data_IF_510229721159
#
_entry.id   IF_510229721159
#
_cell.length_a   1.000
_cell.length_b   1.000
_cell.length_c   1.000
_cell.angle_alpha   90.00
_cell.angle_beta   90.00
_cell.angle_gamma   90.00
#
_symmetry.space_group_name_H-M   'P 1'
#
loop_
_entity.id
_entity.type
_entity.pdbx_description
1 polymer ?
#
# COMPACT_ATOMS: atom_id res chain seq x y z
N UNK A 1 0.95 -17.27 3.89
CA UNK A 1 0.24 -16.62 4.72
C UNK A 1 -1.29 -16.08 5.07
N UNK A 2 -1.76 -15.90 3.66
CA UNK A 2 -3.32 -15.62 3.47
C UNK A 2 -4.08 -17.03 2.71
N UNK A 3 -3.20 -17.99 2.22
CA UNK A 3 -3.79 -18.21 0.66
C UNK A 3 -4.56 -19.23 1.20
N UNK A 4 -4.70 -19.63 2.78
CA UNK A 4 -5.81 -20.76 3.62
C UNK A 4 -7.01 -19.81 4.22
N UNK A 5 -6.54 -18.49 3.85
CA UNK A 5 -7.70 -17.72 4.64
C UNK A 5 -8.96 -17.59 3.62
N UNK A 6 -10.16 -17.76 4.04
CA UNK A 6 -11.29 -17.30 3.41
C UNK A 6 -11.28 -15.38 2.70
N UNK A 7 -11.29 -15.48 1.38
CA UNK A 7 -11.03 -14.12 0.99
C UNK A 7 -12.08 -13.46 -0.13
N UNK A 8 -12.90 -12.49 0.73
CA UNK A 8 -14.05 -12.22 -0.19
C UNK A 8 -14.49 -10.65 0.88
N UNK A 9 -15.03 -9.57 -0.14
CA UNK A 9 -15.41 -8.57 0.82
C UNK A 9 -13.51 -7.47 0.91
N UNK A 10 -13.38 -7.11 2.21
CA UNK A 10 -12.18 -6.97 2.25
C UNK A 10 -11.87 -7.55 3.28
N UNK A 11 -10.29 -7.55 2.70
CA UNK A 11 -8.97 -7.92 3.90
C UNK A 11 -8.30 -7.03 4.11
N UNK A 12 -8.56 -6.71 5.15
CA UNK A 12 -7.10 -5.61 5.98
C UNK A 12 -6.20 -6.27 6.31
N UNK A 13 -4.77 -5.40 5.94
CA UNK A 13 -3.48 -6.09 6.03
C UNK A 13 -2.87 -5.41 6.93
N UNK A 14 -3.15 -3.87 6.64
CA UNK A 14 -2.28 -2.85 7.51
C UNK A 14 -3.35 -1.81 8.29
N UNK A 15 -3.68 -1.45 9.26
CA UNK A 15 -4.49 -0.43 10.02
C UNK A 15 -3.62 0.20 11.25
N UNK A 16 -3.41 1.39 11.06
CA UNK A 16 -2.16 2.27 11.83
C UNK A 16 -3.20 2.02 13.55
N UNK A 17 -4.55 2.09 13.11
CA UNK A 17 -5.48 1.99 14.72
C UNK A 17 -5.70 0.55 15.91
N UNK A 18 -4.95 -0.25 14.76
CA UNK A 18 -4.44 -1.51 15.36
C UNK A 18 -4.07 -1.55 16.47
N UNK A 19 -3.99 -2.39 17.71
CA UNK A 19 -3.06 -2.63 18.81
C UNK A 19 -2.07 -3.43 18.11
N UNK A 20 -2.16 -4.14 17.32
CA UNK A 20 -0.96 -5.01 15.89
C UNK A 20 -0.58 -4.37 14.87
N UNK A 21 -0.75 -2.73 14.86
CA UNK A 21 -0.58 -2.41 13.46
C UNK A 21 0.31 -3.19 12.28
N UNK A 22 1.64 -3.38 12.79
CA UNK A 22 2.65 -4.11 12.64
C UNK A 22 2.76 -5.78 12.00
N UNK A 23 1.83 -6.31 13.03
CA UNK A 23 1.82 -7.35 13.31
C UNK A 23 2.46 -8.33 11.91
N UNK A 24 2.09 -7.77 10.86
CA UNK A 24 2.21 -8.84 9.31
C UNK A 24 3.43 -8.24 8.66
N UNK A 25 3.89 -7.04 9.16
CA UNK A 25 4.88 -6.07 8.74
C UNK A 25 6.00 -6.11 9.22
N UNK A 26 7.68 -6.31 8.54
CA UNK A 26 8.56 -6.34 8.27
C UNK A 26 8.94 -4.32 8.30
N UNK A 27 9.34 -3.74 9.37
CA UNK A 27 10.01 -2.61 9.21
C UNK A 27 11.72 -2.31 8.78
N UNK A 28 11.84 -2.31 8.21
CA UNK A 28 12.76 -1.61 7.44
C UNK A 28 13.83 -0.11 7.56
N UNK A 29 14.77 0.34 8.75
CA UNK A 29 15.19 2.04 9.34
C UNK A 29 16.72 1.79 8.83
N UNK A 30 16.82 2.11 7.94
CA UNK A 30 18.19 3.12 7.53
C UNK A 30 18.59 4.00 8.44
N UNK A 31 20.10 3.87 8.11
CA UNK A 31 20.74 4.59 9.12
C UNK A 31 19.94 6.35 9.35
N UNK A 32 19.71 7.43 8.41
CA UNK A 32 18.67 8.34 8.06
C UNK A 32 17.45 8.50 8.30
N UNK A 33 16.96 6.94 8.51
CA UNK A 33 15.30 6.92 7.99
C UNK A 33 14.43 6.83 9.54
N UNK A 34 13.13 7.29 9.52
CA UNK A 34 12.29 7.47 10.37
C UNK A 34 11.12 6.79 9.95
N UNK A 35 10.54 5.62 11.23
CA UNK A 35 9.59 5.04 11.12
C UNK A 35 8.93 4.82 12.70
N UNK A 36 7.98 5.77 12.86
CA UNK A 36 7.06 5.25 13.83
C UNK A 36 5.77 5.39 14.09
N UNK A 37 5.18 4.87 14.74
CA UNK A 37 3.73 4.95 14.75
C UNK A 37 3.22 5.87 15.55
N UNK A 38 2.36 7.33 14.61
CA UNK A 38 1.97 8.40 15.48
C UNK A 38 0.71 8.55 15.77
N UNK A 39 0.96 8.76 17.20
CA UNK A 39 -0.65 8.60 17.80
C UNK A 39 -1.41 9.62 17.48
N UNK A 40 -1.25 10.72 17.01
CA UNK A 40 -2.05 11.73 16.88
C UNK A 40 -1.86 12.39 15.29
N UNK A 41 -2.70 12.24 14.40
CA UNK A 41 -2.22 12.58 13.20
C UNK A 41 -3.34 14.59 13.18
N UNK A 42 -2.84 15.69 12.82
CA UNK A 42 -3.56 16.54 12.85
C UNK A 42 -4.83 16.88 11.83
N UNK A 43 -4.97 16.07 11.16
CA UNK A 43 -5.83 16.01 10.02
C UNK A 43 -6.98 15.46 10.58
N UNK A 44 -6.82 14.06 10.79
CA UNK A 44 -7.42 12.77 10.99
C UNK A 44 -7.72 12.36 12.66
N UNK A 45 -7.19 12.90 13.34
CA UNK A 45 -7.30 12.60 14.71
C UNK A 45 -6.86 11.16 15.24
N UNK A 46 -6.18 10.77 14.72
CA UNK A 46 -5.92 9.76 15.58
C UNK A 46 -4.78 8.92 14.78
N UNK A 47 -4.01 7.61 15.06
CA UNK A 47 -2.66 7.01 14.75
C UNK A 47 -2.47 7.00 13.24
N UNK A 48 -1.04 6.69 12.69
CA UNK A 48 -0.56 6.53 11.24
C UNK A 48 0.36 6.46 11.51
N UNK A 49 1.11 5.29 10.55
CA UNK A 49 2.51 5.24 10.34
C UNK A 49 3.47 6.09 9.42
N UNK A 50 4.18 6.86 10.12
CA UNK A 50 5.20 7.68 9.20
C UNK A 50 6.12 7.09 8.89
N UNK A 51 6.60 6.90 7.62
CA UNK A 51 7.72 6.72 7.24
C UNK A 51 8.32 8.16 6.45
N UNK A 52 9.91 8.25 6.87
CA UNK A 52 10.76 9.18 6.11
C UNK A 52 12.15 8.82 5.73
N UNK A 53 12.74 9.62 4.95
CA UNK A 53 13.92 9.09 4.30
C UNK A 53 14.37 9.73 3.38
N UNK A 54 15.67 10.29 3.27
CA UNK A 54 15.90 10.62 1.89
C UNK A 54 16.57 9.51 0.90
N UNK A 55 16.58 8.57 1.49
CA UNK A 55 17.07 7.02 0.84
C UNK A 55 15.84 6.23 1.04
N UNK A 56 15.20 6.10 -0.10
CA UNK A 56 13.76 5.42 -0.23
C UNK A 56 14.47 4.19 0.08
N UNK A 57 15.47 2.98 -0.54
CA UNK A 57 16.10 1.51 -0.84
C UNK A 57 15.70 1.22 0.30
N UNK A 58 16.25 2.02 1.60
CA UNK A 58 16.69 1.42 2.52
C UNK A 58 16.10 1.50 4.07
N UNK A 59 14.52 2.36 3.27
CA UNK A 59 13.24 2.61 4.58
C UNK A 59 11.94 2.27 3.73
N UNK A 60 11.66 1.40 4.36
CA UNK A 60 10.05 0.79 4.03
C UNK A 60 9.78 -0.53 5.10
N UNK A 61 8.58 -0.03 4.42
CA UNK A 61 7.06 -1.54 5.37
C UNK A 61 7.31 -2.59 4.38
N UNK A 62 7.34 -3.85 4.92
CA UNK A 62 7.31 -5.01 3.55
C UNK A 62 6.19 -5.48 4.57
N UNK A 63 5.39 -6.32 3.56
CA UNK A 63 4.21 -7.40 3.76
C UNK A 63 4.12 -8.78 3.17
N UNK A 64 4.67 -9.85 3.66
CA UNK A 64 4.50 -10.40 4.83
C UNK A 64 5.98 -9.78 5.65
N UNK A 65 5.96 -9.87 6.60
CA UNK A 65 7.66 -9.70 7.27
C UNK A 65 8.55 -10.66 7.14
N UNK A 66 8.21 -11.62 7.04
CA UNK A 66 9.12 -12.37 6.50
C UNK A 66 9.31 -12.91 5.01
N UNK A 67 10.73 -12.32 4.73
CA UNK A 67 10.91 -12.05 3.14
C UNK A 67 10.65 -13.29 2.01
N UNK A 68 10.54 -14.55 3.39
CA UNK A 68 10.95 -16.08 2.41
C UNK A 68 9.42 -16.59 2.31
N UNK A 69 8.33 -15.83 3.15
CA UNK A 69 7.13 -15.92 3.00
C UNK A 69 6.35 -15.10 1.91
N UNK A 70 4.64 -15.61 1.30
CA UNK A 70 4.04 -14.97 0.89
C UNK A 70 2.76 -14.32 1.27
N UNK A 71 2.34 -13.45 0.70
CA UNK A 71 1.00 -12.87 1.19
C UNK A 71 0.00 -13.91 0.68
N UNK A 72 -0.35 -14.19 0.01
CA UNK A 72 -1.28 -15.05 -0.88
C UNK A 72 -2.29 -14.61 -1.26
N UNK A 73 -2.75 -13.33 -1.46
CA UNK A 73 -3.93 -13.07 -1.54
C UNK A 73 -4.24 -12.88 -2.81
N UNK A 74 -5.82 -13.41 -3.27
CA UNK A 74 -6.58 -12.91 -4.77
C UNK A 74 -7.29 -12.37 -4.93
N UNK A 75 -7.45 -11.47 -4.32
CA UNK A 75 -8.04 -10.12 -4.54
C UNK A 75 -7.69 -9.26 -5.33
N UNK A 76 -8.57 -8.47 -6.53
CA UNK A 76 -7.92 -7.95 -7.57
C UNK A 76 -7.39 -6.42 -6.94
N UNK A 77 -7.81 -5.68 -6.10
CA UNK A 77 -7.97 -4.46 -5.46
C UNK A 77 -7.42 -4.35 -4.34
N UNK A 78 -5.81 -3.32 -4.61
CA UNK A 78 -5.75 -2.83 -3.36
C UNK A 78 -5.19 -1.31 -2.81
N UNK A 79 -6.00 -1.42 -2.38
CA UNK A 79 -6.69 0.02 -1.61
C UNK A 79 -5.92 0.42 -0.32
N UNK A 80 -5.49 1.91 -0.28
CA UNK A 80 -4.45 2.44 0.76
C UNK A 80 -5.28 3.49 1.04
N UNK A 81 -4.94 4.19 1.98
CA UNK A 81 -5.21 5.25 2.87
C UNK A 81 -3.74 6.17 3.33
N UNK A 82 -3.57 6.66 2.47
CA UNK A 82 -2.12 7.16 2.64
C UNK A 82 -1.80 9.31 2.34
N UNK A 83 -0.88 10.02 3.40
CA UNK A 83 -1.26 11.20 3.15
C UNK A 83 0.73 11.54 2.49
N UNK A 84 0.58 12.11 1.41
CA UNK A 84 1.38 12.66 0.29
C UNK A 84 2.11 13.77 1.55
N UNK A 85 3.29 13.19 1.56
CA UNK A 85 4.61 14.52 2.76
C UNK A 85 5.22 15.29 1.92
N UNK A 86 4.96 15.02 0.44
CA UNK A 86 5.96 16.19 -0.52
C UNK A 86 7.25 15.61 -0.79
N UNK A 87 7.33 14.68 -0.76
CA UNK A 87 8.64 14.10 -0.49
C UNK A 87 8.66 12.57 -1.59
N UNK A 88 9.40 11.95 -2.33
CA UNK A 88 9.38 10.65 -2.98
C UNK A 88 8.75 9.63 -2.29
N UNK A 89 7.86 8.98 -3.04
CA UNK A 89 7.19 7.31 -2.42
C UNK A 89 7.59 6.53 -4.01
N UNK A 90 7.61 5.64 -3.12
CA UNK A 90 6.95 4.07 -4.24
C UNK A 90 6.42 3.24 -3.26
N UNK A 91 5.08 2.54 -4.38
CA UNK A 91 4.63 1.56 -3.43
C UNK A 91 5.21 0.51 -4.81
N UNK A 92 5.56 -0.95 -4.26
CA UNK A 92 5.40 -1.31 -5.11
C UNK A 92 4.79 -3.40 -4.67
N UNK A 93 4.23 -4.17 -5.46
CA UNK A 93 3.23 -5.24 -5.39
C UNK A 93 4.02 -6.50 -6.20
N UNK A 94 4.40 -7.22 -5.74
CA UNK A 94 5.26 -8.40 -6.28
C UNK A 94 3.66 -9.51 -6.47
N UNK A 95 3.90 -10.22 -7.92
CA UNK A 95 2.36 -10.85 -8.02
C UNK A 95 2.94 -12.01 -8.60
N UNK A 96 1.92 -13.00 -8.86
CA UNK A 96 2.49 -14.20 -9.49
C UNK A 96 0.96 -14.22 -10.76
N UNK A 97 1.33 -14.40 -12.41
CA UNK A 97 0.61 -14.62 -13.04
C UNK A 97 0.21 -16.12 -13.53
N UNK A 98 -0.46 -16.03 -14.94
CA UNK A 98 -1.32 -17.24 -15.04
C UNK A 98 -0.34 -18.15 -16.10
N UNK A 99 0.59 -17.19 -16.01
CA UNK A 99 1.77 -18.11 -17.06
C UNK A 99 3.19 -18.68 -15.67
N UNK A 100 2.85 -18.39 -14.56
CA UNK A 100 3.70 -18.64 -13.38
C UNK A 100 4.98 -17.72 -13.35
N UNK A 101 4.89 -16.76 -14.13
CA UNK A 101 5.72 -15.52 -13.68
C UNK A 101 5.85 -14.94 -12.77
N UNK A 102 7.05 -14.74 -11.84
CA UNK A 102 6.49 -13.48 -10.82
C UNK A 102 7.09 -11.95 -11.37
N UNK A 103 5.83 -11.28 -11.00
CA UNK A 103 6.47 -9.87 -11.67
C UNK A 103 6.41 -8.86 -10.59
N UNK A 104 6.65 -7.17 -10.60
CA UNK A 104 6.55 -6.90 -9.60
C UNK A 104 5.95 -5.40 -10.53
N UNK A 105 5.20 -4.81 -9.93
CA UNK A 105 3.84 -3.63 -9.98
C UNK A 105 4.88 -2.80 -9.25
N UNK A 106 5.56 -1.08 -9.98
CA UNK A 106 5.76 -0.11 -8.50
C UNK A 106 4.94 0.63 -9.33
N UNK A 107 4.55 1.94 -8.54
CA UNK A 107 3.89 2.82 -8.63
C UNK A 107 5.09 4.43 -7.56
N UNK A 108 5.18 5.00 -8.49
CA UNK A 108 5.79 6.01 -7.68
C UNK A 108 5.93 7.55 -8.16
N UNK A 109 6.11 8.74 -7.38
CA UNK A 109 5.61 9.83 -7.50
C UNK A 109 6.75 10.59 -8.42
N UNK A 110 7.82 10.09 -9.10
CA UNK A 110 9.03 10.18 -9.44
C UNK A 110 9.28 9.79 -10.76
N UNK A 111 8.64 8.95 -11.11
CA UNK A 111 8.56 8.45 -12.51
C UNK A 111 7.11 9.16 -13.36
N UNK A 112 7.84 9.83 -14.25
CA UNK A 112 6.55 10.44 -15.42
C UNK A 112 5.81 10.00 -16.35
N UNK A 113 6.37 8.61 -16.85
CA UNK A 113 6.29 7.87 -17.85
C UNK A 113 6.46 6.03 -17.24
N UNK A 114 5.10 5.48 -17.88
CA UNK A 114 5.15 4.26 -17.81
C UNK A 114 6.45 3.15 -18.60
N UNK A 115 7.34 2.61 -17.66
CA UNK A 115 8.17 1.66 -18.03
C UNK A 115 8.01 0.51 -18.03
N UNK A 116 7.97 -0.56 -18.80
CA UNK A 116 7.59 -2.22 -18.82
C UNK A 116 8.86 -3.01 -19.25
N UNK A 117 8.99 -3.45 -18.19
CA UNK A 117 10.66 -4.61 -18.20
C UNK A 117 9.88 -5.76 -17.84
N UNK A 118 10.53 -7.54 -18.62
CA UNK A 118 9.94 -8.09 -18.23
C UNK A 118 9.51 -8.77 -16.74
N UNK A 119 10.37 -8.21 -15.91
CA UNK A 119 9.93 -8.64 -14.56
C UNK A 119 9.62 -7.54 -13.61
N UNK A 120 9.63 -6.00 -14.06
CA UNK A 120 8.64 -5.22 -13.43
C UNK A 120 8.39 -4.31 -14.15
N UNK A 121 7.46 -3.81 -14.22
CA UNK A 121 6.43 -2.73 -14.46
C UNK A 121 6.24 -1.08 -13.44
N UNK A 122 6.65 -0.11 -14.07
CA UNK A 122 7.09 1.04 -13.11
C UNK A 122 6.08 2.06 -13.69
N UNK A 123 5.36 3.18 -12.93
CA UNK A 123 3.99 3.60 -13.16
C UNK A 123 4.14 5.18 -12.30
N UNK A 124 3.90 5.71 -13.00
CA UNK A 124 3.81 7.64 -12.52
C UNK A 124 2.60 6.82 -11.32
N UNK A 125 3.08 7.63 -10.22
CA UNK A 125 2.11 7.79 -9.22
C UNK A 125 1.70 9.28 -8.63
N UNK A 126 0.44 9.63 -8.85
CA UNK A 126 -0.04 11.01 -8.31
C UNK A 126 -0.98 10.78 -7.47
N UNK A 127 -0.33 12.23 -6.40
CA UNK A 127 -1.10 12.09 -5.04
C UNK A 127 -1.49 13.77 -5.35
N UNK A 128 -2.87 14.11 -4.36
CA UNK A 128 -2.70 15.21 -3.95
C UNK A 128 -2.35 15.16 -2.97
N UNK A 129 -2.43 16.77 -2.71
CA UNK A 129 -1.52 17.43 -1.21
C UNK A 129 -2.76 16.84 -0.11
N UNK A 130 -1.99 16.54 0.86
CA UNK A 130 -2.33 15.42 2.08
C UNK A 130 -2.80 14.26 1.83
N UNK A 131 -3.94 14.20 2.85
CA UNK A 131 -4.62 12.62 2.52
C UNK A 131 -5.45 12.14 1.15
N UNK A 132 -4.83 11.20 0.95
CA UNK A 132 -5.08 10.23 -0.33
C UNK A 132 -5.83 8.72 -0.20
N UNK A 133 -7.12 8.70 -0.80
CA UNK A 133 -7.35 7.72 -0.87
C UNK A 133 -7.23 6.82 -2.01
N UNK A 134 -6.47 5.98 -2.69
CA UNK A 134 -5.98 5.37 -3.89
C UNK A 134 -6.24 3.70 -3.47
N UNK A 135 -6.92 3.66 -5.23
CA UNK A 135 -6.99 1.95 -5.14
C UNK A 135 -6.34 0.92 -6.54
N UNK A 136 -5.72 0.52 -6.33
CA UNK A 136 -4.77 -0.32 -7.49
C UNK A 136 -5.73 -1.49 -7.84
N UNK A 137 -6.47 -1.33 -9.37
CA UNK A 137 -6.71 -2.63 -9.89
C UNK A 137 -5.01 -3.61 -10.26
N UNK A 138 -5.13 -4.38 -9.01
CA UNK A 138 -3.70 -5.40 -9.88
C UNK A 138 -4.13 -6.29 -10.73
N UNK A 139 -5.48 -6.49 -10.93
CA UNK A 139 -5.85 -7.17 -12.22
C UNK A 139 -5.17 -6.41 -13.87
N UNK A 140 -6.01 -5.48 -13.78
CA UNK A 140 -5.81 -4.33 -14.68
C UNK A 140 -4.53 -4.51 -15.42
N UNK A 141 -3.86 -3.95 -13.84
CA UNK A 141 -2.47 -3.38 -14.13
C UNK A 141 -1.35 -4.69 -14.71
N UNK A 142 -1.84 -5.63 -14.79
CA UNK A 142 -0.89 -7.23 -14.79
C UNK A 142 -1.30 -6.99 -16.18
N UNK A 143 -2.63 -7.21 -16.15
CA UNK A 143 -3.31 -7.33 -17.88
C UNK A 143 -2.44 -6.56 -18.80
N UNK A 144 -2.66 -5.21 -19.01
CA UNK A 144 -2.14 -4.30 -19.74
C UNK A 144 -0.58 -4.32 -20.02
N UNK A 145 0.10 -4.38 -18.60
CA UNK A 145 1.45 -4.84 -18.72
C UNK A 145 1.95 -5.79 -18.92
N UNK A 146 1.74 -6.93 -19.28
CA UNK A 146 1.99 -8.01 -19.79
C UNK A 146 1.08 -8.99 -20.26
N UNK A 147 0.05 -8.89 -20.67
CA UNK A 147 -0.89 -9.99 -21.25
C UNK A 147 -1.22 -10.48 -20.95
N UNK A 148 -1.39 -10.81 -19.19
CA UNK A 148 -1.34 -12.18 -17.87
C UNK A 148 -2.60 -11.64 -17.27
N UNK A 149 -3.27 -12.91 -16.62
CA UNK A 149 -4.31 -12.58 -15.72
C UNK A 149 -3.18 -12.92 -14.28
N UNK A 150 -3.71 -11.97 -13.23
CA UNK A 150 -3.33 -12.06 -11.79
C UNK A 150 -3.99 -13.46 -11.39
N UNK A 151 -2.86 -14.22 -10.39
CA UNK A 151 -2.91 -15.40 -10.47
C UNK A 151 -3.32 -15.15 -8.41
N UNK A 152 -2.45 -14.59 -8.00
CA UNK A 152 -1.88 -14.17 -6.81
C UNK A 152 -1.13 -12.33 -6.03
N UNK A 153 -1.37 -11.82 -5.17
CA UNK A 153 -0.40 -11.26 -4.87
C UNK A 153 0.57 -11.98 -3.86
N UNK A 154 1.83 -11.84 -3.94
CA UNK A 154 2.91 -12.44 -3.24
C UNK A 154 3.18 -11.54 -2.07
N UNK A 155 3.52 -10.05 -2.69
CA UNK A 155 4.50 -9.22 -1.06
C UNK A 155 3.41 -8.01 -2.01
N UNK A 156 3.35 -6.62 -0.87
CA UNK A 156 3.53 -5.34 -0.64
C UNK A 156 4.53 -4.32 0.11
N UNK A 157 4.95 -3.69 -0.40
CA UNK A 157 6.22 -2.66 -0.08
C UNK A 157 5.88 -1.57 -0.25
N UNK A 158 5.91 -0.34 0.54
CA UNK A 158 6.04 0.74 0.88
C UNK A 158 6.96 1.32 1.37
N UNK A 159 7.72 2.31 0.37
CA UNK A 159 9.29 2.95 0.78
C UNK A 159 8.62 4.12 1.50
N UNK A 160 9.34 4.93 2.36
CA UNK A 160 9.20 6.59 2.49
C UNK A 160 9.37 7.42 1.26
N UNK A 161 8.48 8.15 1.23
CA UNK A 161 8.19 9.05 2.45
C UNK A 161 6.64 9.14 2.55
N UNK A 162 6.15 8.57 3.52
CA UNK A 162 4.22 8.75 3.54
C UNK A 162 4.45 8.72 5.12
N UNK A 163 2.96 8.78 4.83
CA UNK A 163 2.19 8.38 6.41
C UNK A 163 1.16 7.68 5.95
N UNK A 164 1.05 6.10 6.52
CA UNK A 164 0.00 5.41 6.39
C UNK A 164 -1.63 5.21 7.16
N UNK A 165 -2.22 4.99 7.04
CA UNK A 165 -3.62 4.92 8.13
C UNK A 165 -4.01 3.06 7.91
N UNK A 166 -3.82 2.91 6.51
CA UNK A 166 -4.95 1.64 5.85
C UNK A 166 -4.03 1.24 4.60
N UNK A 167 -4.68 -0.25 5.04
CA UNK A 167 -3.87 -0.75 3.71
C UNK A 167 -4.46 -2.32 3.56
N UNK A 168 -5.55 -2.43 2.58
CA UNK A 168 -6.46 -3.67 1.95
C UNK A 168 -6.33 -4.06 1.15
N UNK A 169 -7.08 -5.36 0.50
CA UNK A 169 -7.34 -6.13 -0.28
C UNK A 169 -8.79 -6.24 -0.80
N UNK A 170 -9.31 -6.10 -1.78
CA UNK A 170 -11.01 -5.94 -1.97
C UNK A 170 -11.10 -6.90 -2.96
N UNK A 171 -12.86 -7.60 -2.96
CA UNK A 171 -12.77 -7.91 -4.62
C UNK A 171 -13.30 -7.27 -5.31
N UNK A 172 -13.97 -6.15 -5.04
CA UNK A 172 -14.83 -4.95 -5.86
C UNK A 172 -13.63 -3.32 -5.67
N UNK A 173 -13.83 -2.86 -6.50
CA UNK A 173 -13.62 -1.43 -6.03
C UNK A 173 -15.09 -0.73 -4.69
N UNK A 174 -13.81 -0.49 -3.55
CA UNK A 174 -14.50 -0.03 -2.50
C UNK A 174 -14.80 1.96 -2.39
N UNK A 175 -15.98 2.08 -2.49
CA UNK A 175 -15.43 4.14 -1.83
C UNK A 175 -15.01 4.24 -0.29
N UNK A 176 -14.37 5.27 -0.75
CA UNK A 176 -13.80 5.31 0.96
C UNK A 176 -15.38 6.01 1.67
N UNK A 177 -16.30 6.29 1.26
CA UNK A 177 -17.47 6.57 1.77
C UNK A 177 -18.61 5.03 2.03
N UNK A 178 -18.09 4.19 1.25
CA UNK A 178 -18.79 2.99 1.32
C UNK A 178 -17.98 2.19 2.66
N UNK A 179 -17.03 2.23 3.13
CA UNK A 179 -16.28 1.67 4.34
C UNK A 179 -16.36 1.28 5.33
N UNK A 180 -16.39 0.48 5.96
CA UNK A 180 -17.05 0.47 7.64
C UNK A 180 -16.19 1.32 8.71
N UNK A 181 -17.27 2.14 9.29
CA UNK A 181 -16.98 3.47 9.72
C UNK A 181 -15.09 2.91 10.64
N UNK A 182 -15.59 2.00 11.09
CA UNK A 182 -13.47 1.81 11.77
C UNK A 182 -12.38 1.56 10.76
N UNK A 183 -12.39 1.60 9.52
CA UNK A 183 -11.91 1.93 8.14
C UNK A 183 -11.72 3.16 7.29
N UNK A 184 -12.74 4.03 7.62
CA UNK A 184 -12.58 5.73 7.13
C UNK A 184 -11.90 6.32 7.64
N UNK A 185 -11.21 7.38 6.92
CA UNK A 185 -10.75 8.45 7.30
C UNK A 185 -11.95 9.50 7.66
N UNK A 186 -11.91 9.65 9.17
CA UNK A 186 -12.58 11.04 9.25
C UNK A 186 -11.28 12.52 9.64
N UNK A 187 -11.95 13.34 8.74
CA UNK A 187 -10.94 14.58 8.39
C UNK A 187 -11.60 15.56 10.17
N UNK A 188 -10.99 15.78 10.71
CA UNK A 188 -11.42 16.33 11.79
C UNK A 188 -12.02 17.43 10.98
N UNK A 189 -13.29 18.01 11.37
CA UNK A 189 -14.09 19.42 10.73
C UNK A 189 -12.88 20.20 11.25
N UNK A 190 -12.50 21.06 10.42
CA UNK A 190 -12.16 22.35 10.71
C UNK A 190 -12.73 23.24 11.42
N UNK A 191 -12.35 23.74 12.98
CA UNK A 191 -12.94 24.76 13.71
C UNK A 191 -13.52 25.64 13.07
N UNK A 192 -14.30 25.64 12.52
CA UNK A 192 -15.15 26.90 12.18
C UNK A 192 -15.43 27.66 13.50
N UNK A 193 -15.60 28.52 13.51
CA UNK A 193 -15.82 29.81 14.52
C UNK A 193 -17.26 29.38 15.26
#
# INVERSE_FOLDING_TARGET
MLRHVYQSGIVTVFNSASSQALQLWRVARGASGYVALEEEEEEIGGPVLCLRSANLAETFIMCPADAAETLGVKLPFLAMSIKNTGHLLSIEVEILDDRGAIRRLRAANYESEAHIDSSIARMPLRLDDGWNYMTLDLRQMTAMAYGTSLCEVRRVVIHASACVRLVFFADRVVPEDELPRELRLYRKRDGGP
#
